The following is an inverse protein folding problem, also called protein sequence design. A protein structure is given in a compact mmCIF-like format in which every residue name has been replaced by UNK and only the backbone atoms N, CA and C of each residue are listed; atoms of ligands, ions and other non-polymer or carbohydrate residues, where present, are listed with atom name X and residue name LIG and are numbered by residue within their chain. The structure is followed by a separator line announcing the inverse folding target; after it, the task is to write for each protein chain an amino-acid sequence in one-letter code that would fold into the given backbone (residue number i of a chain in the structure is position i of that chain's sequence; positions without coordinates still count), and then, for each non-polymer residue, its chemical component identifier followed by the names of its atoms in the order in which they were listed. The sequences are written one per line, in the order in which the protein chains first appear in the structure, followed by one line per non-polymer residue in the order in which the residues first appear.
data_IF_131710323245
#
_entry.id   IF_131710323245
#
_cell.length_a   1.000
_cell.length_b   1.000
_cell.length_c   1.000
_cell.angle_alpha   90.00
_cell.angle_beta   90.00
_cell.angle_gamma   90.00
#
_symmetry.space_group_name_H-M   'P 1'
#
loop_
_entity.id
_entity.type
_entity.pdbx_description
1 polymer ?
2 polymer ?
3 non-polymer ?
4 non-polymer ?
5 non-polymer ?
6 water ?
#
# COMPACT_ATOMS: atom_id res chain seq x y z
N UNK A 1 -18.10 14.75 10.37
CA UNK A 1 -17.07 14.93 9.32
C UNK A 1 -17.57 15.89 8.27
N UNK A 2 -16.60 16.51 7.56
CA UNK A 2 -16.90 17.59 6.61
C UNK A 2 -17.78 17.14 5.45
N UNK A 3 -17.76 15.83 5.11
CA UNK A 3 -18.54 15.28 3.99
C UNK A 3 -19.87 14.68 4.43
N UNK A 4 -20.21 14.83 5.71
CA UNK A 4 -21.42 14.22 6.22
C UNK A 4 -22.68 14.72 5.53
N UNK A 5 -22.67 15.96 5.03
CA UNK A 5 -23.87 16.51 4.39
C UNK A 5 -23.96 16.22 2.88
N UNK A 6 -22.96 15.58 2.26
CA UNK A 6 -23.01 15.28 0.84
C UNK A 6 -23.46 13.83 0.59
N UNK A 7 -24.32 13.66 -0.41
CA UNK A 7 -24.80 12.34 -0.81
C UNK A 7 -23.66 11.40 -1.13
N UNK A 8 -23.85 10.11 -0.81
CA UNK A 8 -22.84 9.09 -1.14
C UNK A 8 -22.55 9.10 -2.62
N UNK A 9 -23.58 9.14 -3.48
CA UNK A 9 -23.33 9.09 -4.91
C UNK A 9 -22.57 10.31 -5.39
N UNK A 10 -22.82 11.47 -4.78
CA UNK A 10 -22.13 12.69 -5.16
C UNK A 10 -20.67 12.63 -4.76
N UNK A 11 -20.38 12.09 -3.58
CA UNK A 11 -18.99 11.89 -3.17
C UNK A 11 -18.24 10.97 -4.14
N UNK A 12 -18.87 9.89 -4.57
CA UNK A 12 -18.22 9.00 -5.52
C UNK A 12 -17.98 9.71 -6.86
N UNK A 13 -18.99 10.41 -7.37
CA UNK A 13 -18.83 11.17 -8.60
C UNK A 13 -17.68 12.19 -8.48
N UNK A 14 -17.60 12.90 -7.36
CA UNK A 14 -16.55 13.90 -7.19
C UNK A 14 -15.19 13.25 -6.99
N UNK A 15 -15.14 12.06 -6.39
CA UNK A 15 -13.86 11.37 -6.31
C UNK A 15 -13.33 11.04 -7.70
N UNK A 16 -14.24 10.64 -8.63
CA UNK A 16 -13.84 10.35 -10.01
C UNK A 16 -13.37 11.59 -10.73
N UNK A 17 -14.05 12.72 -10.52
CA UNK A 17 -13.63 14.00 -11.08
C UNK A 17 -12.26 14.42 -10.55
N UNK A 18 -12.06 14.30 -9.24
CA UNK A 18 -10.79 14.66 -8.64
C UNK A 18 -9.67 13.80 -9.19
N UNK A 19 -9.93 12.51 -9.41
CA UNK A 19 -8.93 11.69 -10.07
C UNK A 19 -8.55 12.26 -11.44
N UNK A 20 -9.53 12.67 -12.24
CA UNK A 20 -9.24 13.25 -13.56
C UNK A 20 -8.46 14.54 -13.46
N UNK A 21 -8.71 15.32 -12.42
CA UNK A 21 -7.99 16.54 -12.16
C UNK A 21 -6.67 16.32 -11.45
N UNK A 22 -6.29 15.08 -11.19
CA UNK A 22 -5.11 14.75 -10.37
C UNK A 22 -5.12 15.52 -9.04
N UNK A 23 -6.31 15.58 -8.43
CA UNK A 23 -6.49 16.20 -7.12
C UNK A 23 -6.70 15.08 -6.10
N UNK A 24 -5.59 14.43 -5.74
CA UNK A 24 -5.71 13.20 -4.97
C UNK A 24 -6.08 13.43 -3.52
N UNK A 25 -5.67 14.56 -2.92
CA UNK A 25 -6.08 14.85 -1.57
C UNK A 25 -7.60 15.02 -1.50
N UNK A 26 -8.16 15.77 -2.46
CA UNK A 26 -9.61 15.85 -2.60
C UNK A 26 -10.23 14.47 -2.82
N UNK A 27 -9.65 13.69 -3.74
CA UNK A 27 -10.15 12.34 -4.02
C UNK A 27 -10.22 11.53 -2.75
N UNK A 28 -9.15 11.59 -1.94
CA UNK A 28 -9.12 10.83 -0.70
C UNK A 28 -10.19 11.32 0.28
N UNK A 29 -10.38 12.64 0.37
CA UNK A 29 -11.36 13.15 1.31
C UNK A 29 -12.77 12.72 0.89
N UNK A 30 -13.04 12.72 -0.41
CA UNK A 30 -14.36 12.30 -0.88
C UNK A 30 -14.59 10.83 -0.57
N UNK A 31 -13.57 9.99 -0.83
CA UNK A 31 -13.75 8.57 -0.57
C UNK A 31 -13.84 8.25 0.93
N UNK A 32 -13.10 8.96 1.77
CA UNK A 32 -13.31 8.83 3.20
C UNK A 32 -14.76 9.16 3.55
N UNK A 33 -15.30 10.23 2.97
CA UNK A 33 -16.68 10.58 3.26
C UNK A 33 -17.63 9.51 2.80
N UNK A 34 -17.37 8.93 1.61
CA UNK A 34 -18.19 7.83 1.13
C UNK A 34 -18.13 6.63 2.08
N UNK A 35 -16.93 6.23 2.51
CA UNK A 35 -16.81 5.12 3.45
C UNK A 35 -17.62 5.41 4.72
N UNK A 36 -17.51 6.62 5.24
CA UNK A 36 -18.19 6.95 6.48
C UNK A 36 -19.72 6.98 6.36
N UNK A 37 -20.29 6.82 5.15
CA UNK A 37 -21.74 6.58 5.04
C UNK A 37 -22.15 5.23 5.64
N UNK A 38 -21.19 4.33 5.87
CA UNK A 38 -21.49 3.09 6.53
C UNK A 38 -21.87 1.93 5.63
N UNK A 39 -22.07 2.17 4.34
CA UNK A 39 -22.36 1.09 3.41
C UNK A 39 -21.06 0.46 2.87
N UNK A 40 -21.16 -0.81 2.49
CA UNK A 40 -20.02 -1.51 1.92
C UNK A 40 -19.67 -0.87 0.58
N UNK A 41 -18.43 -1.10 0.15
CA UNK A 41 -17.93 -0.52 -1.09
C UNK A 41 -17.94 -1.56 -2.20
N UNK A 42 -18.37 -1.14 -3.39
CA UNK A 42 -18.24 -1.96 -4.60
C UNK A 42 -16.78 -2.13 -4.99
N UNK A 43 -16.52 -3.01 -5.97
CA UNK A 43 -15.15 -3.20 -6.46
C UNK A 43 -14.57 -1.89 -6.99
N UNK A 44 -15.30 -1.19 -7.85
CA UNK A 44 -14.84 0.11 -8.34
C UNK A 44 -14.56 1.09 -7.20
N UNK A 45 -15.46 1.15 -6.21
CA UNK A 45 -15.30 2.10 -5.11
C UNK A 45 -14.07 1.78 -4.25
N UNK A 46 -13.82 0.50 -3.99
CA UNK A 46 -12.61 0.12 -3.27
C UNK A 46 -11.37 0.56 -4.02
N UNK A 47 -11.37 0.42 -5.34
CA UNK A 47 -10.19 0.81 -6.06
C UNK A 47 -10.03 2.33 -6.07
N UNK A 48 -11.14 3.09 -6.05
CA UNK A 48 -11.01 4.54 -5.96
C UNK A 48 -10.42 4.94 -4.61
N UNK A 49 -10.87 4.29 -3.54
CA UNK A 49 -10.32 4.52 -2.21
C UNK A 49 -8.82 4.27 -2.20
N UNK A 50 -8.40 3.10 -2.70
CA UNK A 50 -6.99 2.72 -2.71
C UNK A 50 -6.14 3.68 -3.55
N UNK A 51 -6.58 3.96 -4.78
CA UNK A 51 -5.83 4.89 -5.64
C UNK A 51 -5.66 6.24 -4.98
N UNK A 52 -6.71 6.74 -4.32
CA UNK A 52 -6.64 8.08 -3.74
C UNK A 52 -5.54 8.14 -2.70
N UNK A 53 -5.63 7.26 -1.70
CA UNK A 53 -4.68 7.32 -0.61
C UNK A 53 -3.29 6.85 -1.02
N UNK A 54 -3.18 5.94 -2.01
CA UNK A 54 -1.87 5.56 -2.48
C UNK A 54 -1.14 6.76 -3.05
N UNK A 55 -1.84 7.59 -3.80
CA UNK A 55 -1.23 8.77 -4.37
C UNK A 55 -0.86 9.79 -3.28
N UNK A 56 -1.73 10.00 -2.30
CA UNK A 56 -1.41 10.94 -1.23
C UNK A 56 -0.18 10.46 -0.46
N UNK A 57 -0.21 9.22 0.04
CA UNK A 57 0.88 8.72 0.86
C UNK A 57 2.14 8.58 0.01
N UNK A 58 1.98 8.29 -1.29
CA UNK A 58 3.14 8.24 -2.16
C UNK A 58 3.94 9.52 -2.22
N UNK A 59 3.27 10.66 -2.35
CA UNK A 59 3.99 11.93 -2.31
C UNK A 59 4.68 12.19 -0.97
N UNK A 60 4.02 11.80 0.12
CA UNK A 60 4.61 11.95 1.45
C UNK A 60 5.83 11.06 1.63
N UNK A 61 5.76 9.80 1.17
CA UNK A 61 6.90 8.90 1.29
C UNK A 61 8.09 9.44 0.49
N UNK A 62 7.81 9.96 -0.70
CA UNK A 62 8.89 10.47 -1.54
C UNK A 62 9.53 11.69 -0.90
N UNK A 63 8.73 12.60 -0.36
CA UNK A 63 9.26 13.76 0.39
C UNK A 63 10.07 13.32 1.61
N UNK A 64 9.53 12.38 2.39
CA UNK A 64 10.22 11.90 3.58
C UNK A 64 11.60 11.33 3.23
N UNK A 65 11.71 10.60 2.12
CA UNK A 65 12.99 9.98 1.78
C UNK A 65 14.02 11.04 1.38
N UNK A 66 13.59 12.03 0.60
CA UNK A 66 14.44 13.17 0.28
C UNK A 66 14.98 13.81 1.55
N UNK A 67 14.09 14.12 2.50
CA UNK A 67 14.49 14.81 3.72
C UNK A 67 15.33 13.93 4.64
N UNK A 68 14.98 12.64 4.72
CA UNK A 68 15.76 11.70 5.52
C UNK A 68 17.19 11.59 5.01
N UNK A 69 17.36 11.58 3.69
CA UNK A 69 18.69 11.53 3.09
C UNK A 69 19.49 12.80 3.41
N UNK A 70 18.84 13.95 3.34
CA UNK A 70 19.51 15.21 3.69
C UNK A 70 19.93 15.17 5.15
N UNK A 71 19.02 14.71 6.00
CA UNK A 71 19.27 14.63 7.44
C UNK A 71 20.48 13.73 7.73
N UNK A 72 20.51 12.56 7.07
CA UNK A 72 21.61 11.63 7.27
C UNK A 72 22.95 12.23 6.83
N UNK A 73 22.95 12.90 5.68
CA UNK A 73 24.16 13.61 5.23
C UNK A 73 24.61 14.63 6.28
N UNK A 74 23.68 15.38 6.85
CA UNK A 74 24.04 16.42 7.81
C UNK A 74 24.62 15.85 9.11
N UNK A 75 24.43 14.56 9.36
CA UNK A 75 24.95 13.91 10.55
C UNK A 75 26.22 13.10 10.27
N UNK A 76 26.78 13.21 9.07
CA UNK A 76 28.01 12.52 8.73
C UNK A 76 29.22 13.23 9.35
N UNK A 77 30.33 12.49 9.45
CA UNK A 77 31.57 13.07 9.94
C UNK A 77 32.07 14.14 8.96
N UNK A 78 32.42 15.31 9.48
CA UNK A 78 32.84 16.44 8.67
C UNK A 78 31.72 17.31 8.15
N UNK A 79 30.47 17.02 8.51
CA UNK A 79 29.33 17.81 8.05
C UNK A 79 29.15 19.04 8.93
N UNK A 80 28.87 20.18 8.29
CA UNK A 80 28.73 21.43 9.02
C UNK A 80 27.37 21.51 9.69
N UNK A 81 27.35 21.85 10.98
CA UNK A 81 26.12 21.95 11.74
C UNK A 81 25.18 22.99 11.11
N UNK A 82 23.93 22.59 10.87
CA UNK A 82 22.95 23.45 10.23
C UNK A 82 21.76 23.77 11.13
N UNK A 83 21.73 23.26 12.36
CA UNK A 83 20.62 23.52 13.26
C UNK A 83 19.58 22.43 13.22
N UNK A 84 18.44 22.67 13.90
CA UNK A 84 17.42 21.65 14.05
C UNK A 84 16.48 21.54 12.86
N UNK A 85 16.65 22.38 11.85
CA UNK A 85 15.59 22.58 10.85
C UNK A 85 15.32 21.33 10.04
N UNK A 86 16.37 20.64 9.60
CA UNK A 86 16.17 19.48 8.73
C UNK A 86 15.39 18.40 9.48
N UNK A 87 15.82 18.12 10.70
CA UNK A 87 15.11 17.18 11.56
C UNK A 87 13.68 17.64 11.81
N UNK A 88 13.49 18.92 12.11
CA UNK A 88 12.14 19.42 12.39
C UNK A 88 11.23 19.20 11.18
N UNK A 89 11.72 19.55 9.99
CA UNK A 89 10.85 19.46 8.83
C UNK A 89 10.62 18.00 8.43
N UNK A 90 11.66 17.15 8.57
CA UNK A 90 11.43 15.71 8.35
C UNK A 90 10.36 15.16 9.30
N UNK A 91 10.43 15.57 10.57
CA UNK A 91 9.42 15.18 11.55
C UNK A 91 8.03 15.69 11.18
N UNK A 92 7.95 16.88 10.60
CA UNK A 92 6.65 17.42 10.20
C UNK A 92 6.03 16.55 9.13
N UNK A 93 6.80 16.24 8.08
CA UNK A 93 6.31 15.41 6.99
C UNK A 93 5.99 14.02 7.50
N UNK A 94 6.88 13.46 8.32
CA UNK A 94 6.66 12.15 8.91
C UNK A 94 5.35 12.08 9.67
N UNK A 95 5.05 13.12 10.46
CA UNK A 95 3.84 13.13 11.25
C UNK A 95 2.60 13.20 10.36
N UNK A 96 2.68 13.94 9.25
CA UNK A 96 1.55 13.97 8.33
C UNK A 96 1.37 12.62 7.65
N UNK A 97 2.47 11.98 7.26
CA UNK A 97 2.40 10.62 6.69
C UNK A 97 1.74 9.66 7.67
N UNK A 98 2.18 9.68 8.93
CA UNK A 98 1.59 8.80 9.93
C UNK A 98 0.11 9.09 10.13
N UNK A 99 -0.28 10.35 10.03
CA UNK A 99 -1.68 10.69 10.15
C UNK A 99 -2.52 10.11 9.02
N UNK A 100 -2.00 10.15 7.80
CA UNK A 100 -2.71 9.56 6.67
C UNK A 100 -2.82 8.04 6.86
N UNK A 101 -1.73 7.39 7.30
CA UNK A 101 -1.76 5.95 7.55
C UNK A 101 -2.76 5.60 8.63
N UNK A 102 -2.79 6.37 9.71
CA UNK A 102 -3.76 6.16 10.78
C UNK A 102 -5.19 6.36 10.30
N UNK A 103 -5.41 7.34 9.43
CA UNK A 103 -6.75 7.56 8.88
C UNK A 103 -7.23 6.35 8.08
N UNK A 104 -6.37 5.80 7.22
CA UNK A 104 -6.74 4.65 6.39
C UNK A 104 -6.98 3.44 7.27
N UNK A 105 -6.06 3.17 8.20
CA UNK A 105 -6.22 2.05 9.11
C UNK A 105 -7.51 2.20 9.91
N UNK A 106 -7.85 3.45 10.23
CA UNK A 106 -9.09 3.71 10.96
C UNK A 106 -10.32 3.36 10.17
N UNK A 107 -10.29 3.60 8.86
CA UNK A 107 -11.43 3.27 8.03
C UNK A 107 -11.54 1.76 7.88
N UNK A 108 -10.39 1.09 7.72
CA UNK A 108 -10.40 -0.37 7.60
C UNK A 108 -10.95 -1.01 8.86
N UNK A 109 -10.60 -0.46 10.03
CA UNK A 109 -11.03 -0.99 11.31
C UNK A 109 -12.44 -0.57 11.72
N UNK A 110 -12.96 0.52 11.14
CA UNK A 110 -14.26 1.07 11.52
C UNK A 110 -15.01 1.50 10.26
N UNK A 111 -15.60 0.56 9.51
CA UNK A 111 -15.75 -0.86 9.83
C UNK A 111 -15.66 -1.69 8.57
N UNK A 112 -14.75 -1.32 7.66
CA UNK A 112 -14.68 -1.97 6.35
C UNK A 112 -14.33 -3.45 6.47
N UNK A 113 -13.30 -3.79 7.25
CA UNK A 113 -12.87 -5.19 7.27
C UNK A 113 -13.93 -6.08 7.91
N UNK A 114 -14.55 -5.66 9.02
CA UNK A 114 -15.46 -6.59 9.69
C UNK A 114 -16.71 -6.86 8.87
N UNK A 115 -17.08 -5.97 7.95
CA UNK A 115 -18.24 -6.24 7.11
C UNK A 115 -17.92 -6.93 5.78
N UNK A 116 -16.63 -7.17 5.49
CA UNK A 116 -16.20 -7.71 4.21
C UNK A 116 -16.12 -9.23 4.31
N UNK A 117 -17.04 -9.92 3.64
CA UNK A 117 -17.07 -11.38 3.67
C UNK A 117 -16.62 -12.07 2.39
N UNK A 118 -16.80 -11.43 1.25
CA UNK A 118 -16.31 -12.02 0.01
C UNK A 118 -14.80 -11.93 -0.05
N UNK A 119 -14.17 -12.94 -0.64
CA UNK A 119 -12.72 -12.96 -0.76
C UNK A 119 -12.18 -11.68 -1.40
N UNK A 120 -12.80 -11.24 -2.50
CA UNK A 120 -12.28 -10.10 -3.26
C UNK A 120 -12.30 -8.81 -2.44
N UNK A 121 -13.27 -8.64 -1.53
CA UNK A 121 -13.25 -7.47 -0.67
C UNK A 121 -12.35 -7.68 0.55
N UNK A 122 -12.42 -8.86 1.17
CA UNK A 122 -11.67 -9.07 2.41
C UNK A 122 -10.17 -9.08 2.15
N UNK A 123 -9.73 -9.78 1.10
CA UNK A 123 -8.32 -9.75 0.74
C UNK A 123 -7.86 -8.34 0.41
N UNK A 124 -8.67 -7.60 -0.37
CA UNK A 124 -8.31 -6.24 -0.75
C UNK A 124 -8.04 -5.37 0.48
N UNK A 125 -8.92 -5.46 1.48
CA UNK A 125 -8.81 -4.58 2.64
C UNK A 125 -7.67 -5.02 3.54
N UNK A 126 -7.47 -6.34 3.66
CA UNK A 126 -6.37 -6.82 4.49
C UNK A 126 -5.02 -6.51 3.85
N UNK A 127 -4.91 -6.62 2.52
CA UNK A 127 -3.74 -6.14 1.83
C UNK A 127 -3.46 -4.67 2.15
N UNK A 128 -4.48 -3.82 2.04
CA UNK A 128 -4.33 -2.40 2.33
C UNK A 128 -3.85 -2.21 3.76
N UNK A 129 -4.42 -2.96 4.72
CA UNK A 129 -3.98 -2.84 6.10
C UNK A 129 -2.49 -3.18 6.21
N UNK A 130 -2.04 -4.23 5.54
CA UNK A 130 -0.62 -4.55 5.54
C UNK A 130 0.22 -3.44 4.91
N UNK A 131 -0.27 -2.86 3.82
CA UNK A 131 0.43 -1.78 3.12
C UNK A 131 0.61 -0.57 4.03
N UNK A 132 -0.46 -0.15 4.73
CA UNK A 132 -0.34 1.08 5.51
C UNK A 132 0.45 0.86 6.81
N UNK A 133 0.42 -0.33 7.40
CA UNK A 133 1.39 -0.64 8.45
C UNK A 133 2.81 -0.68 7.88
N UNK A 134 2.99 -1.17 6.65
CA UNK A 134 4.33 -1.13 6.05
C UNK A 134 4.83 0.30 5.87
N UNK A 135 3.96 1.23 5.44
CA UNK A 135 4.40 2.62 5.31
C UNK A 135 4.74 3.22 6.67
N UNK A 136 3.99 2.86 7.70
CA UNK A 136 4.39 3.25 9.04
C UNK A 136 5.73 2.63 9.40
N UNK A 137 5.94 1.35 9.06
CA UNK A 137 7.21 0.70 9.39
C UNK A 137 8.39 1.40 8.74
N UNK A 138 8.21 1.95 7.54
CA UNK A 138 9.31 2.56 6.80
C UNK A 138 9.90 3.74 7.57
N UNK A 139 9.11 4.45 8.37
CA UNK A 139 9.58 5.62 9.12
C UNK A 139 9.71 5.33 10.60
N UNK A 140 9.49 4.10 11.05
CA UNK A 140 9.49 3.77 12.47
C UNK A 140 10.91 3.54 12.96
N UNK A 141 11.19 4.03 14.17
CA UNK A 141 12.53 3.90 14.75
C UNK A 141 12.54 3.58 16.23
N UNK A 142 11.41 3.66 16.92
CA UNK A 142 11.35 3.56 18.35
C UNK A 142 11.00 2.18 18.84
N UNK A 143 10.37 2.13 20.02
CA UNK A 143 10.11 0.87 20.71
C UNK A 143 8.85 0.16 20.19
N UNK A 144 8.10 0.77 19.27
CA UNK A 144 6.95 0.11 18.66
C UNK A 144 7.24 -0.36 17.24
N UNK A 145 8.47 -0.24 16.77
CA UNK A 145 8.77 -0.63 15.39
C UNK A 145 8.45 -2.10 15.16
N UNK A 146 8.82 -2.95 16.11
CA UNK A 146 8.60 -4.39 15.95
C UNK A 146 7.12 -4.71 15.90
N UNK A 147 6.32 -4.03 16.71
CA UNK A 147 4.89 -4.31 16.73
C UNK A 147 4.22 -3.79 15.46
N UNK A 148 4.70 -2.66 14.93
CA UNK A 148 4.19 -2.18 13.66
C UNK A 148 4.50 -3.20 12.57
N UNK A 149 5.75 -3.67 12.53
CA UNK A 149 6.16 -4.68 11.55
C UNK A 149 5.30 -5.92 11.70
N UNK A 150 5.06 -6.36 12.92
CA UNK A 150 4.28 -7.58 13.08
C UNK A 150 2.82 -7.35 12.70
N UNK A 151 2.33 -6.10 12.86
CA UNK A 151 0.97 -5.81 12.43
C UNK A 151 0.85 -5.88 10.92
N UNK A 152 1.86 -5.39 10.21
CA UNK A 152 1.86 -5.54 8.76
C UNK A 152 1.92 -7.03 8.36
N UNK A 153 2.87 -7.76 8.92
CA UNK A 153 2.99 -9.20 8.64
C UNK A 153 1.67 -9.93 8.90
N UNK A 154 1.04 -9.65 10.04
CA UNK A 154 -0.20 -10.34 10.39
C UNK A 154 -1.30 -10.09 9.37
N UNK A 155 -1.45 -8.85 8.94
CA UNK A 155 -2.51 -8.52 7.99
C UNK A 155 -2.23 -9.18 6.64
N UNK A 156 -1.00 -9.07 6.16
CA UNK A 156 -0.60 -9.70 4.90
C UNK A 156 -0.86 -11.21 4.94
N UNK A 157 -0.49 -11.85 6.06
CA UNK A 157 -0.59 -13.30 6.18
C UNK A 157 -2.04 -13.77 6.13
N UNK A 158 -2.95 -13.06 6.81
CA UNK A 158 -4.37 -13.42 6.76
C UNK A 158 -4.92 -13.27 5.35
N UNK A 159 -4.53 -12.19 4.66
CA UNK A 159 -4.92 -12.00 3.27
C UNK A 159 -4.36 -13.10 2.40
N UNK A 160 -3.10 -13.52 2.63
CA UNK A 160 -2.52 -14.58 1.79
C UNK A 160 -3.30 -15.88 1.98
N UNK A 161 -3.60 -16.21 3.24
CA UNK A 161 -4.29 -17.47 3.51
C UNK A 161 -5.65 -17.53 2.80
N UNK A 162 -6.41 -16.43 2.85
CA UNK A 162 -7.71 -16.37 2.18
C UNK A 162 -7.53 -16.42 0.67
N UNK A 163 -6.54 -15.70 0.15
CA UNK A 163 -6.35 -15.65 -1.30
C UNK A 163 -5.97 -17.01 -1.85
N UNK A 164 -5.17 -17.75 -1.10
CA UNK A 164 -4.74 -19.05 -1.58
C UNK A 164 -5.89 -20.05 -1.56
N UNK A 165 -6.83 -19.91 -0.64
CA UNK A 165 -7.96 -20.84 -0.56
C UNK A 165 -9.07 -20.45 -1.53
N UNK A 166 -9.27 -19.15 -1.77
CA UNK A 166 -10.50 -18.67 -2.40
C UNK A 166 -10.33 -18.07 -3.79
N UNK A 167 -9.11 -17.86 -4.28
CA UNK A 167 -8.88 -17.14 -5.51
C UNK A 167 -7.95 -17.95 -6.38
N UNK A 168 -8.08 -17.84 -7.69
CA UNK A 168 -7.15 -18.49 -8.59
C UNK A 168 -5.80 -17.82 -8.55
N UNK A 169 -4.74 -18.54 -8.93
CA UNK A 169 -3.39 -17.96 -8.83
C UNK A 169 -3.15 -16.78 -9.74
N UNK A 170 -3.99 -16.55 -10.74
CA UNK A 170 -3.85 -15.38 -11.61
C UNK A 170 -4.69 -14.20 -11.16
N UNK A 171 -5.49 -14.35 -10.11
CA UNK A 171 -6.34 -13.26 -9.67
C UNK A 171 -5.48 -12.02 -9.39
N UNK A 172 -5.78 -10.87 -10.02
CA UNK A 172 -4.90 -9.70 -9.84
C UNK A 172 -4.77 -9.21 -8.41
N UNK A 173 -5.81 -9.33 -7.59
CA UNK A 173 -5.70 -8.95 -6.19
C UNK A 173 -4.73 -9.87 -5.47
N UNK A 174 -4.89 -11.18 -5.67
CA UNK A 174 -3.95 -12.14 -5.11
C UNK A 174 -2.52 -11.84 -5.55
N UNK A 175 -2.35 -11.51 -6.83
CA UNK A 175 -1.02 -11.24 -7.38
C UNK A 175 -0.40 -9.99 -6.78
N UNK A 176 -1.22 -8.93 -6.65
CA UNK A 176 -0.72 -7.69 -6.07
C UNK A 176 -0.41 -7.82 -4.58
N UNK A 177 -1.20 -8.62 -3.87
CA UNK A 177 -0.91 -8.94 -2.48
C UNK A 177 0.44 -9.63 -2.36
N UNK A 178 0.70 -10.62 -3.19
CA UNK A 178 1.95 -11.35 -3.07
C UNK A 178 3.13 -10.46 -3.44
N UNK A 179 2.96 -9.65 -4.49
CA UNK A 179 3.98 -8.66 -4.82
C UNK A 179 4.35 -7.83 -3.59
N UNK A 180 3.34 -7.24 -2.93
CA UNK A 180 3.61 -6.33 -1.82
C UNK A 180 4.15 -7.05 -0.60
N UNK A 181 3.63 -8.25 -0.30
CA UNK A 181 4.14 -9.01 0.83
C UNK A 181 5.59 -9.42 0.58
N UNK A 182 5.94 -9.69 -0.68
CA UNK A 182 7.32 -10.01 -1.02
C UNK A 182 8.23 -8.82 -0.75
N UNK A 183 7.80 -7.62 -1.12
CA UNK A 183 8.60 -6.41 -0.84
C UNK A 183 8.70 -6.17 0.67
N UNK A 184 7.61 -6.40 1.38
CA UNK A 184 7.66 -6.39 2.84
C UNK A 184 8.79 -7.30 3.34
N UNK A 185 8.80 -8.55 2.87
CA UNK A 185 9.84 -9.48 3.31
C UNK A 185 11.21 -8.92 3.03
N UNK A 186 11.40 -8.40 1.81
CA UNK A 186 12.75 -8.01 1.39
C UNK A 186 13.29 -6.84 2.20
N UNK A 187 12.52 -5.77 2.33
CA UNK A 187 13.08 -4.56 2.89
C UNK A 187 12.53 -4.15 4.24
N UNK A 188 11.50 -4.78 4.78
CA UNK A 188 10.99 -4.44 6.10
C UNK A 188 11.37 -5.49 7.12
N UNK A 189 11.14 -6.76 6.77
CA UNK A 189 11.43 -7.88 7.64
C UNK A 189 12.84 -8.43 7.46
N UNK A 190 13.61 -7.90 6.53
CA UNK A 190 14.99 -8.35 6.30
C UNK A 190 15.05 -9.86 6.07
N UNK A 191 14.17 -10.32 5.19
CA UNK A 191 14.08 -11.72 4.81
C UNK A 191 14.13 -11.77 3.28
N UNK A 192 15.28 -11.42 2.66
CA UNK A 192 15.32 -11.46 1.19
C UNK A 192 15.06 -12.83 0.59
N UNK A 193 15.44 -13.91 1.26
CA UNK A 193 15.19 -15.22 0.67
C UNK A 193 13.70 -15.52 0.62
N UNK A 194 12.96 -15.17 1.69
CA UNK A 194 11.51 -15.34 1.66
C UNK A 194 10.87 -14.52 0.55
N UNK A 195 11.34 -13.29 0.36
CA UNK A 195 10.84 -12.41 -0.68
C UNK A 195 11.01 -13.02 -2.06
N UNK A 196 12.21 -13.53 -2.34
CA UNK A 196 12.50 -14.14 -3.64
C UNK A 196 11.66 -15.41 -3.84
N UNK A 197 11.56 -16.23 -2.81
CA UNK A 197 10.77 -17.47 -2.92
C UNK A 197 9.29 -17.15 -3.17
N UNK A 198 8.75 -16.18 -2.44
CA UNK A 198 7.35 -15.86 -2.64
C UNK A 198 7.13 -15.36 -4.07
N UNK A 199 8.02 -14.48 -4.54
CA UNK A 199 7.83 -13.90 -5.87
C UNK A 199 7.97 -14.93 -6.98
N UNK A 200 8.94 -15.83 -6.86
CA UNK A 200 9.09 -16.92 -7.83
C UNK A 200 7.87 -17.85 -7.85
N UNK A 201 7.49 -18.37 -6.68
CA UNK A 201 6.37 -19.29 -6.60
C UNK A 201 5.09 -18.63 -7.10
N UNK A 202 4.88 -17.37 -6.74
CA UNK A 202 3.70 -16.64 -7.23
C UNK A 202 3.71 -16.52 -8.75
N UNK A 203 4.85 -16.14 -9.31
CA UNK A 203 4.93 -15.98 -10.76
C UNK A 203 4.69 -17.30 -11.48
N UNK A 204 5.32 -18.37 -11.00
CA UNK A 204 5.23 -19.66 -11.70
C UNK A 204 3.83 -20.22 -11.63
N UNK A 205 3.15 -20.11 -10.47
CA UNK A 205 1.79 -20.62 -10.35
C UNK A 205 0.83 -19.84 -11.24
N UNK A 206 1.04 -18.52 -11.37
CA UNK A 206 0.22 -17.73 -12.27
C UNK A 206 0.46 -18.15 -13.71
N UNK A 207 1.73 -18.27 -14.11
CA UNK A 207 2.04 -18.69 -15.48
C UNK A 207 1.26 -19.93 -15.87
N UNK A 208 1.18 -20.90 -14.98
CA UNK A 208 0.55 -22.17 -15.30
C UNK A 208 -0.96 -22.09 -15.33
N UNK A 209 -1.56 -20.96 -14.91
CA UNK A 209 -3.00 -20.75 -14.90
C UNK A 209 -3.45 -19.77 -15.99
N UNK A 210 -2.51 -19.17 -16.74
CA UNK A 210 -2.89 -18.17 -17.72
C UNK A 210 -3.75 -18.76 -18.83
N UNK A 211 -3.56 -20.05 -19.12
CA UNK A 211 -4.30 -20.69 -20.21
C UNK A 211 -5.81 -20.67 -19.97
N UNK A 212 -6.26 -20.47 -18.73
CA UNK A 212 -7.69 -20.47 -18.43
C UNK A 212 -8.36 -19.15 -18.71
N UNK A 213 -7.60 -18.09 -18.98
CA UNK A 213 -8.10 -16.73 -19.00
C UNK A 213 -8.50 -16.26 -20.40
N UNK A 214 -9.43 -15.32 -20.42
CA UNK A 214 -9.71 -14.50 -21.60
C UNK A 214 -8.56 -13.54 -21.91
N UNK A 215 -8.62 -12.96 -23.11
CA UNK A 215 -7.62 -11.99 -23.53
C UNK A 215 -7.49 -10.83 -22.54
N UNK A 216 -8.62 -10.32 -22.03
CA UNK A 216 -8.57 -9.17 -21.13
C UNK A 216 -8.07 -9.55 -19.72
N UNK A 217 -8.47 -10.72 -19.21
CA UNK A 217 -7.96 -11.16 -17.92
C UNK A 217 -6.47 -11.50 -18.01
N UNK A 218 -6.06 -12.06 -19.14
CA UNK A 218 -4.65 -12.33 -19.42
C UNK A 218 -3.82 -11.06 -19.27
N UNK A 219 -4.26 -9.98 -19.92
CA UNK A 219 -3.57 -8.69 -19.82
C UNK A 219 -3.45 -8.21 -18.38
N UNK A 220 -4.55 -8.27 -17.62
CA UNK A 220 -4.52 -7.84 -16.23
C UNK A 220 -3.52 -8.64 -15.40
N UNK A 221 -3.50 -9.96 -15.56
CA UNK A 221 -2.60 -10.81 -14.77
C UNK A 221 -1.14 -10.62 -15.16
N UNK A 222 -0.85 -10.62 -16.46
CA UNK A 222 0.55 -10.53 -16.87
C UNK A 222 1.15 -9.16 -16.51
N UNK A 223 0.31 -8.13 -16.38
CA UNK A 223 0.83 -6.83 -15.94
C UNK A 223 1.44 -6.94 -14.56
N UNK A 224 0.76 -7.63 -13.64
CA UNK A 224 1.30 -7.73 -12.29
C UNK A 224 2.41 -8.75 -12.23
N UNK A 225 2.34 -9.77 -13.10
CA UNK A 225 3.41 -10.74 -13.16
C UNK A 225 4.72 -10.07 -13.55
N UNK A 226 4.65 -9.08 -14.45
CA UNK A 226 5.85 -8.37 -14.84
C UNK A 226 6.46 -7.60 -13.69
N UNK A 227 5.64 -7.08 -12.78
CA UNK A 227 6.18 -6.43 -11.59
C UNK A 227 6.93 -7.42 -10.71
N UNK A 228 6.40 -8.64 -10.53
CA UNK A 228 7.12 -9.69 -9.80
C UNK A 228 8.45 -9.99 -10.47
N UNK A 229 8.44 -10.08 -11.80
CA UNK A 229 9.67 -10.33 -12.54
C UNK A 229 10.67 -9.18 -12.41
N UNK A 230 10.19 -7.94 -12.49
CA UNK A 230 11.08 -6.80 -12.32
C UNK A 230 11.83 -6.90 -10.99
N UNK A 231 11.13 -7.24 -9.92
CA UNK A 231 11.77 -7.33 -8.61
C UNK A 231 12.75 -8.48 -8.55
N UNK A 232 12.34 -9.65 -9.04
CA UNK A 232 13.26 -10.79 -9.09
C UNK A 232 14.54 -10.45 -9.85
N UNK A 233 14.43 -9.67 -10.92
CA UNK A 233 15.62 -9.26 -11.68
C UNK A 233 16.55 -8.38 -10.85
N UNK A 234 15.99 -7.52 -10.00
CA UNK A 234 16.82 -6.70 -9.13
C UNK A 234 17.40 -7.50 -7.98
N UNK A 235 16.70 -8.56 -7.55
CA UNK A 235 17.05 -9.28 -6.34
C UNK A 235 17.99 -10.46 -6.59
N UNK A 236 18.17 -10.89 -7.83
CA UNK A 236 18.92 -12.12 -8.14
C UNK A 236 19.89 -12.00 -9.32
N UNK B 1 15.43 4.94 -1.00
CA UNK B 1 16.48 4.92 -2.02
C UNK B 1 15.99 4.20 -3.29
N UNK B 2 16.64 3.11 -3.68
CA UNK B 2 16.05 2.21 -4.68
C UNK B 2 14.75 1.63 -4.14
N UNK B 3 13.64 1.91 -4.84
CA UNK B 3 12.31 1.43 -4.49
C UNK B 3 11.92 0.26 -5.40
N UNK B 4 11.46 -0.83 -4.80
CA UNK B 4 11.05 -2.00 -5.56
C UNK B 4 9.60 -1.85 -6.01
N UNK B 5 9.21 -2.65 -7.00
CA UNK B 5 7.87 -2.58 -7.54
C UNK B 5 6.83 -3.02 -6.51
N UNK B 7 2.26 -2.72 -5.81
CA UNK B 7 1.02 -2.66 -6.57
C UNK B 7 0.49 -1.24 -6.72
N UNK B 8 -0.06 -0.92 -7.90
CA UNK B 8 -0.81 0.30 -8.08
C UNK B 8 0.08 1.50 -8.35
N UNK B 9 -0.45 2.71 -8.22
CA UNK B 9 0.32 3.90 -8.63
C UNK B 9 1.67 3.98 -7.92
N UNK B 10 2.73 4.06 -8.72
CA UNK B 10 4.06 4.43 -8.21
C UNK B 10 4.11 5.95 -8.10
N UNK B 11 3.43 6.44 -7.08
CA UNK B 11 3.22 7.86 -6.84
C UNK B 11 4.27 8.46 -5.90
N UNK B 12 5.34 7.71 -5.62
CA UNK B 12 6.36 8.12 -4.68
C UNK B 12 7.72 8.03 -5.36
#
# INVERSE_FOLDING_TARGET
GAMGSMERASLIQKAKLAEQAERYEDMAAFMKGAVEKGEELSCEERNLLSVAYKNVVGGQRAAWRVLSSIEQKSNEEGSEEKGPEVREYREKVETELQGVCDTVLGLLDSHLIKEAGDAESRVFYLKMKGDYYRYLAEVATGDDKKRIIDSARSAYQEAMDISKKEMPPTNPIRLGLALNFSVFHYEIANSPEEAISLAKTTFDEAMADLHTLSEDSYKDSTLIMQLLRDNLTLWT
KLMFKXEGPDSD
#
